data_IF_142499941495
#
_entry.id   IF_142499941495
#
_cell.length_a   1.000
_cell.length_b   1.000
_cell.length_c   1.000
_cell.angle_alpha   90.00
_cell.angle_beta   90.00
_cell.angle_gamma   90.00
#
_symmetry.space_group_name_H-M   'P 1'
#
loop_
_entity.id
_entity.type
_entity.pdbx_description
1 polymer ?
#
# COMPACT_ATOMS: atom_id res chain seq x y z
N UNK A 1 -17.54 -7.96 -29.27
CA UNK A 1 -16.63 -9.30 -28.83
C UNK A 1 -16.06 -8.75 -27.57
N UNK A 2 -16.55 -9.26 -26.63
CA UNK A 2 -15.94 -9.59 -25.28
C UNK A 2 -15.09 -10.08 -25.31
N UNK A 3 -13.78 -9.53 -25.54
CA UNK A 3 -12.79 -10.35 -24.66
C UNK A 3 -12.69 -11.18 -23.20
N UNK A 4 -12.98 -12.40 -23.39
CA UNK A 4 -12.95 -13.02 -21.82
C UNK A 4 -11.62 -12.18 -21.37
N UNK A 5 -11.86 -11.76 -20.16
CA UNK A 5 -11.03 -11.03 -19.19
C UNK A 5 -9.75 -11.99 -18.74
N UNK A 6 -8.90 -11.74 -18.62
CA UNK A 6 -7.93 -12.85 -18.14
C UNK A 6 -7.74 -12.23 -16.68
N UNK A 7 -8.15 -13.42 -16.26
CA UNK A 7 -8.25 -13.80 -14.49
C UNK A 7 -7.09 -13.53 -14.58
N UNK A 8 -5.93 -13.49 -14.80
CA UNK A 8 -4.89 -13.30 -14.35
C UNK A 8 -4.34 -11.52 -14.12
N UNK A 9 -5.37 -10.95 -15.19
CA UNK A 9 -5.00 -9.57 -15.13
C UNK A 9 -4.70 -8.41 -14.01
N UNK A 10 -4.00 -7.73 -14.15
CA UNK A 10 -4.02 -6.68 -13.12
C UNK A 10 -5.10 -5.40 -13.21
N UNK A 11 -5.17 -5.63 -14.24
CA UNK A 11 -6.13 -4.30 -15.14
C UNK A 11 -7.60 -4.78 -15.08
N UNK A 12 -8.87 -4.88 -14.25
CA UNK A 12 -9.85 -5.02 -14.52
C UNK A 12 -10.71 -3.87 -14.43
N UNK A 13 -11.80 -3.35 -15.12
CA UNK A 13 -12.47 -2.47 -15.25
C UNK A 13 -11.87 -1.06 -15.31
N UNK A 14 -12.14 -0.54 -14.45
CA UNK A 14 -11.42 0.79 -14.09
C UNK A 14 -10.04 0.83 -12.73
N UNK A 15 -9.76 -0.32 -12.37
CA UNK A 15 -9.07 -0.69 -11.83
C UNK A 15 -7.39 -1.30 -12.34
N UNK A 16 -6.83 -0.65 -12.14
CA UNK A 16 -4.96 -1.29 -11.99
C UNK A 16 -4.40 -1.16 -10.82
N UNK A 17 -4.59 -2.84 -10.52
CA UNK A 17 -4.10 -3.19 -9.29
C UNK A 17 -2.47 -3.33 -9.07
N UNK A 18 -1.74 -2.74 -8.26
CA UNK A 18 -0.13 -2.33 -8.62
C UNK A 18 0.43 -3.35 -7.26
N UNK A 19 0.47 -4.53 -7.09
CA UNK A 19 1.10 -5.52 -6.04
C UNK A 19 2.50 -5.03 -5.76
N UNK A 20 2.75 -4.50 -4.55
CA UNK A 20 4.14 -4.44 -4.08
C UNK A 20 4.51 -5.07 -3.09
N UNK A 21 5.94 -4.98 -2.92
CA UNK A 21 6.32 -5.41 -1.28
C UNK A 21 6.58 -4.25 -0.17
N UNK A 22 6.31 -3.96 0.57
CA UNK A 22 6.24 -2.69 1.64
C UNK A 22 7.70 -2.88 2.06
N UNK A 23 7.92 -1.76 2.02
CA UNK A 23 9.37 -1.07 2.48
C UNK A 23 10.76 -1.40 1.43
N UNK A 24 9.98 -1.25 0.14
CA UNK A 24 11.28 -1.75 -0.93
C UNK A 24 11.20 -0.89 -1.99
N UNK A 25 12.53 -0.20 -2.17
CA UNK A 25 12.79 0.74 -3.08
C UNK A 25 13.03 0.31 -4.37
N UNK A 26 12.71 -1.33 -4.69
CA UNK A 26 12.22 -1.60 -6.02
C UNK A 26 10.94 -1.55 -6.43
N UNK A 27 10.46 -1.40 -5.74
CA UNK A 27 9.00 -1.32 -5.73
C UNK A 27 8.29 0.15 -5.73
N UNK A 28 9.12 0.88 -5.10
CA UNK A 28 8.69 2.42 -4.58
C UNK A 28 9.09 2.92 -6.32
N UNK A 29 10.25 2.54 -6.80
CA UNK A 29 10.71 3.12 -8.13
C UNK A 29 9.93 2.47 -9.63
N UNK A 30 9.21 1.55 -9.01
CA UNK A 30 8.21 1.10 -10.16
C UNK A 30 7.14 1.46 -9.89
N UNK A 31 6.10 1.76 -9.11
CA UNK A 31 5.24 2.48 -8.17
C UNK A 31 5.19 3.75 -9.34
N UNK A 32 6.42 4.75 -8.49
CA UNK A 32 6.69 6.07 -9.23
C UNK A 32 6.33 6.19 -10.89
N UNK A 33 7.17 5.07 -11.49
CA UNK A 33 6.57 4.71 -13.02
C UNK A 33 5.56 4.39 -13.19
N UNK A 34 4.78 3.75 -12.86
CA UNK A 34 3.38 3.73 -13.20
C UNK A 34 2.63 4.97 -13.19
N UNK A 35 2.65 5.50 -11.80
CA UNK A 35 1.95 6.66 -11.46
C UNK A 35 2.42 7.76 -12.50
N UNK A 36 3.28 7.77 -12.85
CA UNK A 36 4.07 9.41 -13.67
C UNK A 36 3.82 8.77 -15.58
N UNK A 37 3.26 7.70 -15.81
CA UNK A 37 3.08 7.27 -17.13
C UNK A 37 1.63 6.74 -17.32
N UNK A 38 1.06 6.82 -16.29
CA UNK A 38 -0.54 6.54 -16.70
C UNK A 38 -1.18 7.50 -16.43
N UNK A 39 -0.69 8.39 -15.15
CA UNK A 39 -1.69 9.58 -14.40
C UNK A 39 -2.91 9.04 -14.14
N UNK A 40 -3.33 8.05 -13.42
CA UNK A 40 -4.62 8.40 -12.76
C UNK A 40 -4.89 9.12 -12.28
N UNK A 41 -6.61 9.06 -12.20
CA UNK A 41 -7.24 9.96 -11.39
C UNK A 41 -7.28 9.81 -9.98
N UNK A 42 -7.32 8.48 -9.38
CA UNK A 42 -6.78 8.46 -8.38
C UNK A 42 -5.91 7.18 -8.30
N UNK A 43 -5.29 7.55 -6.94
CA UNK A 43 -4.40 6.13 -5.95
C UNK A 43 -4.79 5.81 -5.07
N UNK A 44 -5.36 5.11 -5.11
CA UNK A 44 -5.69 3.92 -3.72
C UNK A 44 -4.42 3.33 -3.31
N UNK A 45 -4.18 3.14 -2.09
CA UNK A 45 -3.28 2.87 -1.22
C UNK A 45 -3.68 2.13 -0.08
N UNK A 46 -2.81 1.09 0.56
CA UNK A 46 -3.06 0.14 1.13
C UNK A 46 -2.89 0.41 2.57
N UNK A 47 -3.18 1.83 3.20
CA UNK A 47 -2.92 2.45 3.73
C UNK A 47 -3.76 2.83 5.04
N UNK A 48 -4.54 2.74 6.54
CA UNK A 48 -5.57 3.01 7.51
C UNK A 48 -6.19 4.11 6.95
N UNK A 49 -7.51 4.34 6.66
CA UNK A 49 -8.10 5.75 6.68
C UNK A 49 -7.75 6.71 7.79
N UNK A 50 -7.53 6.14 8.97
CA UNK A 50 -7.56 6.59 10.05
C UNK A 50 -6.18 7.29 10.23
N UNK A 51 -5.24 6.93 9.13
CA UNK A 51 -3.98 7.59 9.27
C UNK A 51 -3.62 8.84 8.09
N UNK A 52 -4.70 8.87 7.29
CA UNK A 52 -4.63 9.49 5.96
C UNK A 52 -3.98 11.08 6.48
N UNK A 53 -4.71 11.76 7.62
CA UNK A 53 -4.14 13.07 7.81
C UNK A 53 -2.12 12.99 8.14
N UNK A 54 -1.92 12.21 9.11
CA UNK A 54 -0.52 12.38 9.53
C UNK A 54 0.07 11.53 8.30
N UNK A 55 0.25 11.03 7.37
CA UNK A 55 0.76 10.86 6.12
C UNK A 55 0.92 11.73 5.44
N UNK A 56 -0.21 11.85 4.93
CA UNK A 56 -0.64 13.24 3.65
C UNK A 56 0.82 14.75 4.67
N UNK A 57 0.60 15.10 5.78
CA UNK A 57 1.44 15.78 6.39
C UNK A 57 2.86 15.56 6.59
N UNK A 58 3.35 14.17 6.88
CA UNK A 58 4.61 13.30 6.95
C UNK A 58 5.49 13.29 5.86
N UNK A 59 4.30 13.08 4.33
CA UNK A 59 4.95 13.23 2.88
C UNK A 59 5.14 14.65 2.37
N UNK A 60 3.98 15.28 3.00
CA UNK A 60 4.39 17.12 2.59
C UNK A 60 5.62 17.42 3.01
N UNK A 61 6.30 17.01 4.12
CA UNK A 61 7.80 17.55 4.26
C UNK A 61 9.15 16.58 4.07
N UNK A 62 9.20 15.70 3.04
CA UNK A 62 10.01 15.42 2.42
C UNK A 62 10.26 16.01 1.58
N UNK A 63 12.18 16.37 1.76
CA UNK A 63 12.93 15.23 2.72
C UNK A 63 12.90 14.70 3.59
N UNK A 64 12.89 15.74 4.65
CA UNK A 64 12.56 15.40 6.06
C UNK A 64 11.87 14.30 6.30
N UNK A 65 12.81 13.55 7.30
CA UNK A 65 11.99 11.40 7.16
C UNK A 65 11.20 12.38 8.16
N UNK A 66 10.29 11.93 8.43
CA UNK A 66 8.82 11.70 9.46
C UNK A 66 8.74 10.43 10.40
N UNK A 67 8.17 10.18 11.43
CA UNK A 67 7.72 8.67 12.43
C UNK A 67 6.16 9.46 12.76
N UNK A 68 5.26 8.64 11.98
CA UNK A 68 4.13 8.55 12.79
C UNK A 68 3.94 7.84 13.88
N UNK A 69 3.45 8.54 14.88
CA UNK A 69 3.39 7.74 16.45
C UNK A 69 2.22 7.32 17.12
N UNK A 70 1.57 6.42 17.26
CA UNK A 70 0.74 6.26 18.03
C UNK A 70 0.24 4.93 19.01
N UNK A 71 -0.36 5.01 20.28
CA UNK A 71 -0.66 4.36 21.34
C UNK A 71 -1.28 2.97 20.67
N UNK A 72 -1.07 1.88 20.39
CA UNK A 72 -1.70 0.90 20.60
C UNK A 72 -3.03 0.24 21.36
N UNK A 73 -4.12 0.74 21.93
CA UNK A 73 -5.00 1.18 23.23
C UNK A 73 -4.97 -0.48 23.75
N UNK A 74 -4.83 -1.59 23.36
CA UNK A 74 -5.09 -3.13 23.99
C UNK A 74 -3.67 -3.66 24.40
N UNK A 75 -2.72 -2.99 23.65
CA UNK A 75 -1.32 -3.56 23.60
C UNK A 75 -0.24 -2.93 24.72
N UNK A 76 -0.49 -1.64 24.90
CA UNK A 76 0.47 -0.60 25.82
C UNK A 76 1.95 -0.84 25.33
N UNK A 77 1.67 -0.52 23.60
CA UNK A 77 2.50 -0.42 22.85
C UNK A 77 2.74 0.46 22.41
N UNK A 78 3.21 1.21 22.33
CA UNK A 78 3.77 2.42 21.11
C UNK A 78 3.84 1.96 19.54
N UNK A 79 3.01 2.35 18.06
CA UNK A 79 3.75 1.62 17.07
C UNK A 79 4.33 3.01 16.79
N UNK A 80 5.31 2.76 15.90
CA UNK A 80 6.30 3.29 15.45
C UNK A 80 5.74 3.19 13.99
N UNK A 81 5.92 4.29 13.04
CA UNK A 81 5.65 3.86 11.16
C UNK A 81 6.65 5.18 10.62
N UNK A 82 7.57 5.04 10.28
CA UNK A 82 8.89 5.24 9.51
C UNK A 82 8.03 6.01 7.87
N UNK A 83 8.17 6.68 7.63
CA UNK A 83 7.85 7.26 6.79
C UNK A 83 9.07 8.18 5.84
N UNK A 84 9.23 6.61 4.88
CA UNK A 84 10.42 6.99 3.72
C UNK A 84 10.42 6.68 2.51
N UNK A 85 10.61 7.47 2.15
CA UNK A 85 10.73 7.46 0.16
C UNK A 85 10.62 6.07 -0.65
N UNK A 86 11.77 4.87 0.35
CA UNK A 86 11.62 3.52 -0.39
C UNK A 86 10.82 2.81 -0.19
N UNK A 87 9.48 3.32 0.33
CA UNK A 87 8.50 2.76 0.90
C UNK A 87 7.59 2.83 -0.67
N UNK A 88 6.95 1.59 -0.77
CA UNK A 88 5.91 1.95 -2.48
C UNK A 88 4.91 2.62 -1.70
N UNK A 89 4.16 2.48 -0.87
CA UNK A 89 2.55 3.43 -0.39
C UNK A 89 3.49 4.70 0.00
N UNK A 90 4.60 5.36 0.61
CA UNK A 90 4.55 6.43 0.95
C UNK A 90 5.00 7.54 -0.57
N UNK A 91 6.10 6.34 -1.42
CA UNK A 91 6.18 6.96 -3.22
C UNK A 91 4.71 7.12 -3.91
N UNK A 92 3.65 6.08 -3.70
CA UNK A 92 2.71 5.98 -4.24
C UNK A 92 2.02 7.50 -3.89
N UNK A 93 1.67 7.93 -2.51
CA UNK A 93 1.16 8.86 -1.83
C UNK A 93 1.88 10.30 -2.81
N UNK A 94 3.23 10.62 -2.30
CA UNK A 94 4.34 11.28 -3.24
C UNK A 94 4.10 11.67 -4.84
N UNK A 95 4.05 10.81 -5.24
CA UNK A 95 3.86 10.65 -6.92
C UNK A 95 2.44 11.30 -7.05
N UNK A 96 1.38 10.77 -6.53
CA UNK A 96 0.04 11.02 -6.55
C UNK A 96 -0.33 12.60 -6.55
N UNK A 97 0.36 13.71 -5.42
CA UNK A 97 0.20 14.71 -5.15
C UNK A 97 1.33 15.38 -6.39
N UNK A 98 2.33 14.65 -6.69
CA UNK A 98 3.12 15.56 -7.85
C UNK A 98 2.35 15.50 -9.50
N UNK A 99 1.42 14.45 -10.06
CA UNK A 99 0.66 14.97 -10.63
C UNK A 99 -0.94 15.20 -10.50
N UNK A 100 -1.15 15.49 -9.51
CA UNK A 100 -2.39 16.39 -9.04
C UNK A 100 -3.56 15.08 -8.81
N UNK A 101 -2.80 13.73 -8.54
CA UNK A 101 -4.09 12.62 -8.56
C UNK A 101 -4.57 12.69 -6.89
N UNK A 102 -6.19 12.18 -6.97
CA UNK A 102 -7.04 12.13 -5.61
C UNK A 102 -6.00 10.86 -4.84
N UNK A 103 -6.02 10.85 -3.39
CA UNK A 103 -5.21 9.87 -2.86
C UNK A 103 -6.62 9.07 -1.93
N UNK A 104 -6.58 7.80 -1.96
CA UNK A 104 -7.78 7.20 -1.83
C UNK A 104 -6.80 6.02 -0.51
N UNK A 105 -7.41 6.50 0.44
CA UNK A 105 -6.77 5.41 1.74
C UNK A 105 -7.73 4.19 1.65
N UNK A 106 -7.33 2.81 1.19
CA UNK A 106 -8.36 1.51 1.43
C UNK A 106 -8.70 0.82 2.44
N UNK A 107 -7.36 0.55 3.39
CA UNK A 107 -7.94 -0.06 4.38
C UNK A 107 -8.54 0.70 5.65
N UNK A 108 -9.66 0.10 6.01
CA UNK A 108 -10.76 0.43 6.90
C UNK A 108 -10.11 0.33 8.31
N UNK A 109 -8.65 -0.15 8.43
CA UNK A 109 -8.32 -0.12 10.10
C UNK A 109 -9.45 -1.17 10.92
N UNK A 110 -9.58 -2.33 10.33
CA UNK A 110 -10.03 -3.12 11.37
C UNK A 110 -9.60 -3.57 12.78
N UNK A 111 -8.53 -2.98 13.43
CA UNK A 111 -7.61 -3.72 14.29
C UNK A 111 -6.26 -4.20 14.02
N UNK A 112 -6.36 -5.14 14.67
CA UNK A 112 -5.15 -5.84 14.13
C UNK A 112 -4.72 -6.38 12.93
N UNK A 113 -3.80 -5.87 12.01
CA UNK A 113 -2.98 -6.04 10.99
C UNK A 113 -2.97 -8.04 10.90
N UNK A 114 -3.79 -8.58 9.99
CA UNK A 114 -3.92 -9.94 9.46
C UNK A 114 -2.06 -9.87 10.04
N UNK A 115 -1.28 -11.37 10.78
CA UNK A 115 -0.07 -11.82 10.74
C UNK A 115 0.62 -12.09 9.83
N UNK A 116 0.66 -11.68 8.29
CA UNK A 116 1.42 -12.10 7.06
C UNK A 116 2.74 -12.45 7.42
N UNK A 117 3.15 -13.91 6.82
CA UNK A 117 4.45 -14.46 7.10
C UNK A 117 4.45 -14.20 5.43
N UNK A 118 4.92 -13.09 5.36
CA UNK A 118 5.38 -12.54 4.09
C UNK A 118 7.07 -13.19 3.79
N UNK A 119 6.72 -14.21 2.89
CA UNK A 119 7.87 -14.68 2.05
C UNK A 119 7.67 -14.30 0.70
N UNK A 120 8.63 -12.61 0.67
CA UNK A 120 8.64 -12.59 -0.59
C UNK A 120 10.36 -13.17 -1.23
N UNK A 121 9.94 -13.78 -2.59
CA UNK A 121 11.40 -14.05 -3.23
C UNK A 121 12.43 -12.48 -3.40
N UNK A 122 13.23 -12.40 -3.56
CA UNK A 122 14.01 -11.54 -3.82
C UNK A 122 14.11 -10.47 -4.46
N UNK A 123 13.57 -9.17 -3.82
CA UNK A 123 13.07 -7.68 -4.73
C UNK A 123 14.30 -7.28 -5.75
N UNK A 124 15.59 -7.84 -5.70
CA UNK A 124 16.38 -6.95 -6.31
C UNK A 124 15.95 -8.16 -7.47
N UNK A 125 15.51 -8.92 -8.06
CA UNK A 125 15.30 -10.12 -9.09
C UNK A 125 14.56 -8.77 -9.63
N UNK A 126 13.38 -7.74 -9.35
CA UNK A 126 12.58 -6.99 -10.21
C UNK A 126 13.45 -6.46 -11.19
N UNK A 127 15.26 -5.76 -10.83
CA UNK A 127 15.75 -5.09 -11.72
C UNK A 127 15.75 -6.00 -12.58
N UNK A 128 16.37 -7.06 -12.57
CA UNK A 128 16.67 -8.39 -13.73
C UNK A 128 15.61 -8.81 -14.64
N UNK A 129 14.41 -9.23 -13.67
CA UNK A 129 13.28 -9.97 -14.58
C UNK A 129 12.08 -8.88 -14.83
N UNK A 130 11.86 -7.95 -14.63
CA UNK A 130 11.15 -7.08 -14.64
C UNK A 130 9.46 -7.15 -13.74
N UNK A 131 9.18 -6.06 -13.26
CA UNK A 131 7.88 -6.23 -12.24
C UNK A 131 7.08 -6.73 -12.54
N UNK A 132 6.45 -6.90 -13.99
CA UNK A 132 5.55 -7.88 -14.41
C UNK A 132 5.89 -9.17 -14.16
N UNK A 133 6.92 -9.70 -14.51
CA UNK A 133 8.15 -10.94 -14.63
C UNK A 133 7.66 -11.56 -12.79
N UNK A 134 8.25 -10.72 -12.08
CA UNK A 134 8.37 -11.15 -10.82
C UNK A 134 6.85 -10.69 -10.05
N UNK A 135 6.02 -10.18 -10.39
CA UNK A 135 4.81 -10.50 -9.90
C UNK A 135 3.50 -12.15 -10.56
N UNK A 136 3.89 -12.02 -11.68
CA UNK A 136 3.46 -13.63 -11.94
C UNK A 136 4.12 -14.72 -11.29
N UNK A 137 5.31 -14.14 -10.89
CA UNK A 137 6.17 -15.84 -10.28
C UNK A 137 5.67 -15.97 -8.90
N UNK A 138 5.54 -14.90 -8.15
CA UNK A 138 5.01 -14.77 -7.02
C UNK A 138 3.40 -15.63 -6.95
N UNK A 139 2.74 -15.18 -7.97
CA UNK A 139 1.23 -15.89 -7.93
C UNK A 139 1.26 -17.05 -7.89
N UNK A 140 2.01 -17.59 -8.53
CA UNK A 140 2.54 -19.22 -8.91
C UNK A 140 2.09 -20.18 -7.51
N UNK A 141 2.78 -19.40 -6.75
CA UNK A 141 2.66 -19.87 -5.43
C UNK A 141 1.70 -19.46 -4.05
N UNK A 142 0.63 -19.49 -4.28
CA UNK A 142 -0.76 -18.86 -3.57
C UNK A 142 -0.16 -18.82 -1.90
N UNK A 143 -0.09 -17.77 -1.32
CA UNK A 143 -0.35 -18.29 0.20
C UNK A 143 -1.66 -18.34 0.79
N UNK A 144 -1.25 -18.96 2.45
CA UNK A 144 -2.76 -20.23 2.75
C UNK A 144 -3.14 -18.84 3.06
N UNK A 145 -4.64 -18.94 2.60
CA UNK A 145 -5.70 -17.93 3.20
C UNK A 145 -5.93 -17.88 4.85
N UNK A 146 -6.34 -16.99 5.04
CA UNK A 146 -6.91 -16.99 6.53
C UNK A 146 -8.29 -16.25 6.75
N UNK A 147 -8.96 -16.45 7.66
CA UNK A 147 -10.45 -15.59 8.13
C UNK A 147 -9.81 -14.25 8.18
N UNK A 148 -8.98 -14.10 8.54
CA UNK A 148 -8.88 -12.30 9.16
C UNK A 148 -8.16 -11.57 7.58
N UNK A 149 -7.55 -12.32 6.80
CA UNK A 149 -7.06 -11.99 5.88
C UNK A 149 -8.33 -11.83 4.73
N UNK A 150 -8.97 -12.60 4.32
CA UNK A 150 -9.98 -12.34 3.82
C UNK A 150 -11.34 -11.54 4.65
N UNK A 151 -11.55 -11.19 5.87
CA UNK A 151 -11.98 -10.07 6.37
C UNK A 151 -11.13 -9.23 6.31
N UNK A 152 -10.11 -8.66 5.86
CA UNK A 152 -9.28 -7.67 6.06
C UNK A 152 -9.23 -6.82 4.25
N UNK A 153 -9.30 -8.15 3.44
CA UNK A 153 -9.26 -8.27 2.11
C UNK A 153 -10.80 -7.26 1.45
N UNK A 154 -11.80 -8.09 2.16
CA UNK A 154 -13.04 -7.55 1.49
C UNK A 154 -13.77 -6.34 2.22
N UNK A 155 -12.79 -5.62 3.16
CA UNK A 155 -13.05 -4.18 3.97
C UNK A 155 -12.45 -3.39 2.86
N UNK A 156 -11.26 -3.40 2.41
CA UNK A 156 -10.49 -2.82 1.13
C UNK A 156 -11.47 -2.96 0.01
N UNK A 157 -11.82 -4.09 -0.66
CA UNK A 157 -12.87 -4.45 -1.52
C UNK A 157 -14.49 -3.35 -1.50
N UNK A 158 -14.60 -3.07 -0.09
CA UNK A 158 -15.90 -1.94 0.27
C UNK A 158 -15.05 -0.66 -0.07
N UNK A 159 -14.32 -0.39 0.40
CA UNK A 159 -14.08 0.76 -0.18
C UNK A 159 -13.42 1.10 -1.40
N UNK A 160 -12.55 0.29 -1.87
CA UNK A 160 -12.77 0.44 -3.60
C UNK A 160 -13.90 0.39 -4.30
N UNK A 161 -14.81 -0.34 -3.75
CA UNK A 161 -16.88 0.00 -4.42
C UNK A 161 -17.10 0.96 -3.98
N UNK A 162 -16.96 2.27 -3.49
CA UNK A 162 -17.12 3.77 -3.34
C UNK A 162 -16.61 4.45 -4.20
N UNK A 163 -15.77 3.87 -4.81
CA UNK A 163 -14.79 5.07 -5.80
C UNK A 163 -15.45 5.51 -6.96
N UNK A 164 -15.05 6.92 -7.33
CA UNK A 164 -16.09 7.35 -8.51
C UNK A 164 -16.12 6.24 -9.67
N UNK A 165 -16.87 6.08 -10.38
CA UNK A 165 -17.10 4.48 -11.56
C UNK A 165 -16.19 4.79 -12.34
N UNK A 166 -16.60 6.37 -12.83
CA UNK A 166 -15.73 7.05 -13.90
C UNK A 166 -14.27 7.29 -13.58
N UNK A 167 -13.41 6.85 -12.45
CA UNK A 167 -12.49 7.54 -12.45
C UNK A 167 -11.33 5.88 -12.78
N UNK A 168 -10.13 6.59 -13.33
CA UNK A 168 -9.15 5.16 -13.43
C UNK A 168 -8.39 5.32 -12.11
N UNK A 169 -8.37 4.17 -11.79
CA UNK A 169 -7.70 4.20 -10.42
C UNK A 169 -6.56 3.17 -10.71
N UNK A 170 -5.37 3.79 -9.94
CA UNK A 170 -4.02 2.65 -9.54
C UNK A 170 -4.32 2.33 -8.18
N UNK A 171 -4.14 1.06 -7.62
CA UNK A 171 -3.98 0.45 -6.57
C UNK A 171 -3.59 -0.56 -5.84
N UNK A 172 -2.51 0.55 -5.31
CA UNK A 172 -1.09 0.52 -4.94
C UNK A 172 -1.44 -0.73 -3.24
N UNK A 173 -1.11 -2.37 -3.72
CA UNK A 173 -1.67 -3.12 -2.79
C UNK A 173 -0.49 -3.79 -2.44
N UNK A 174 -0.25 -4.53 -0.99
CA UNK A 174 0.48 -5.53 -1.03
C UNK A 174 0.58 -6.60 -1.60
N UNK A 175 1.62 -7.79 -2.45
CA UNK A 175 1.28 -8.78 -2.95
C UNK A 175 0.64 -9.63 -2.15
N UNK A 176 0.90 -9.98 -1.13
CA UNK A 176 -0.15 -10.85 -0.37
C UNK A 176 -1.75 -10.50 -0.04
N UNK A 177 -1.72 -9.46 -0.33
CA UNK A 177 -4.00 -8.90 -0.25
C UNK A 177 -4.05 -8.97 -1.57
N UNK A 178 -3.02 -8.94 -2.96
CA UNK A 178 -3.79 -9.20 -4.36
C UNK A 178 -4.83 -10.25 -4.76
N UNK A 179 -4.73 -11.40 -4.35
CA UNK A 179 -5.70 -12.02 -4.93
C UNK A 179 -6.71 -12.51 -3.71
N UNK A 180 -6.69 -12.08 -2.51
CA UNK A 180 -7.31 -12.00 -1.87
C UNK A 180 -8.63 -10.91 -1.92
N UNK A 181 -7.74 -9.49 -2.17
CA UNK A 181 -9.01 -8.66 -3.10
C UNK A 181 -9.55 -8.53 -4.34
N UNK A 182 -8.62 -9.18 -5.40
CA UNK A 182 -9.35 -9.83 -6.70
C UNK A 182 -10.48 -10.44 -6.54
N UNK A 183 -10.83 -11.63 -5.65
CA UNK A 183 -11.60 -12.04 -5.11
C UNK A 183 -12.79 -11.33 -3.95
N UNK A 184 -12.64 -10.94 -3.45
CA UNK A 184 -13.67 -10.35 -3.00
C UNK A 184 -14.22 -8.66 -3.83
N UNK A 185 -13.74 -8.73 -4.49
CA UNK A 185 -13.97 -7.22 -5.71
C UNK A 185 -15.18 -7.83 -6.51
N UNK A 186 -15.28 -9.02 -6.80
CA UNK A 186 -16.35 -10.49 -7.60
C UNK A 186 -18.00 -9.75 -6.94
N UNK A 187 -17.90 -9.40 -6.33
CA UNK A 187 -18.91 -9.35 -5.03
C UNK A 187 -19.67 -7.66 -4.42
N UNK A 188 -20.50 -7.46 -4.56
CA UNK A 188 -20.59 -5.88 -3.09
C UNK A 188 -20.78 -6.48 -1.63
N UNK A 189 -19.26 -5.86 -1.05
CA UNK A 189 -18.80 -5.85 0.18
C UNK A 189 -19.73 -5.11 1.22
N UNK A 190 -19.96 -5.84 2.52
CA UNK A 190 -20.78 -5.03 3.38
C UNK A 190 -19.61 -4.19 3.63
N UNK A 191 -20.20 -3.34 4.82
CA UNK A 191 -19.74 -2.20 5.17
C UNK A 191 -18.97 -3.11 6.44
N UNK A 192 -17.82 -2.77 6.90
CA UNK A 192 -16.86 -3.93 7.40
C UNK A 192 -17.38 -2.88 8.83
N UNK A 193 -17.27 -3.20 10.57
CA UNK A 193 -16.64 -2.71 11.60
C UNK A 193 -15.33 -2.21 11.47
N UNK A 194 -15.25 -1.04 11.29
CA UNK A 194 -13.87 -0.50 11.42
C UNK A 194 -13.98 0.36 12.23
N UNK A 195 -12.51 0.83 13.05
CA UNK A 195 -12.38 1.82 13.58
C UNK A 195 -12.11 3.36 12.69
N UNK A 196 -13.58 4.46 13.18
CA UNK A 196 -13.93 5.25 12.53
C UNK A 196 -12.54 6.55 13.18
N UNK A 197 -12.01 6.46 14.15
CA UNK A 197 -10.85 7.35 14.31
C UNK A 197 -9.55 6.77 15.52
N UNK A 198 -8.80 7.00 15.33
CA UNK A 198 -6.86 6.99 16.13
C UNK A 198 -7.00 8.28 17.04
N UNK A 199 -6.70 8.17 18.42
CA UNK A 199 -6.09 9.06 19.19
C UNK A 199 -4.50 9.28 19.68
N UNK A 200 -3.95 9.94 19.80
CA UNK A 200 -3.03 10.38 20.49
C UNK A 200 -2.02 10.08 19.16
N UNK A 201 -2.26 10.76 17.99
CA UNK A 201 -1.23 10.33 17.12
C UNK A 201 -0.43 11.48 16.81
N UNK A 202 0.70 11.27 16.66
CA UNK A 202 2.22 12.27 16.71
C UNK A 202 2.65 11.84 15.22
N UNK A 203 3.05 13.33 14.68
CA UNK A 203 3.92 13.23 13.55
C UNK A 203 4.94 13.68 13.83
N UNK A 204 6.08 13.26 14.18
CA UNK A 204 7.39 13.74 14.67
C UNK A 204 8.68 13.41 13.72
N UNK A 205 10.10 14.28 13.74
CA UNK A 205 10.93 14.40 13.02
C UNK A 205 12.05 13.18 13.54
N UNK A 206 12.32 12.49 12.27
CA UNK A 206 13.51 11.69 12.59
C UNK A 206 14.60 12.64 12.68
N UNK A 207 15.32 12.34 14.14
CA UNK A 207 17.24 12.94 14.05
C UNK A 207 17.71 12.37 12.93
N UNK A 208 18.56 13.03 12.35
CA UNK A 208 19.58 12.35 11.92
C UNK A 208 20.21 11.11 11.51
N UNK A 209 20.84 11.53 13.16
CA UNK A 209 21.68 10.05 13.59
C UNK A 209 20.76 9.07 14.10
N UNK A 210 19.94 8.99 13.96
CA UNK A 210 18.63 7.69 14.09
C UNK A 210 18.22 7.16 13.16
N UNK A 211 18.89 7.78 12.05
CA UNK A 211 18.73 7.16 10.66
C UNK A 211 19.00 5.64 10.20
N UNK A 212 19.85 4.93 10.42
CA UNK A 212 20.67 3.94 10.74
C UNK A 212 19.51 2.63 11.29
N UNK A 213 19.03 3.26 12.39
CA UNK A 213 18.18 2.54 13.31
C UNK A 213 16.61 2.08 12.89
N UNK A 214 16.34 2.71 12.06
CA UNK A 214 14.88 3.63 11.90
C UNK A 214 14.59 2.65 10.72
N UNK A 215 15.28 2.61 9.67
CA UNK A 215 14.85 2.77 8.16
C UNK A 215 14.99 1.44 7.76
N UNK A 216 13.90 1.35 6.80
CA UNK A 216 13.81 -0.59 6.89
C UNK A 216 14.95 -0.68 5.57
N UNK A 217 14.94 0.11 4.73
CA UNK A 217 16.50 0.13 3.75
C UNK A 217 17.40 0.85 3.94
N UNK A 218 18.69 0.64 3.99
CA UNK A 218 20.29 1.07 4.42
C UNK A 218 20.25 2.38 3.04
N UNK A 219 20.25 3.85 3.43
CA UNK A 219 20.55 4.59 2.86
C UNK A 219 21.91 4.25 2.26
N UNK A 220 22.53 4.46 1.30
CA UNK A 220 23.30 3.88 0.01
C UNK A 220 24.59 4.91 0.89
N UNK A 221 25.51 5.05 1.33
CA UNK A 221 26.52 5.40 2.25
C UNK A 221 27.21 6.26 1.40
N UNK A 222 26.95 7.51 0.66
CA UNK A 222 28.01 8.32 -0.25
C UNK A 222 29.06 8.57 0.62
N UNK A 223 30.14 8.29 0.87
CA UNK A 223 31.38 8.65 0.97
C UNK A 223 32.36 9.34 0.47
#
# INVERSE_FOLDING_TARGET
MHGAEDPGSLCRGQFHYFPVVPGKLEFAEEVRRAILLERPQVVAVELPSTLEAPYLRAVGRLPELSVILYDEAKQERSIYIPVEITDPFVEAIRSAQEIGAEIFFVDPDLGERPRLKDFYPDTYSVRRLGYTKYVETYRLYPQPSSFDLNRHAAGIAWKLQSVDPLAKVLVVISLSLLDPILEAMQRPQAEPLARAHREGIQVLNLHPDCLAEVLIEFPLLQS
#
